data_IF_468743354355
#
_entry.id   IF_468743354355
#
_cell.length_a   1.000
_cell.length_b   1.000
_cell.length_c   1.000
_cell.angle_alpha   90.00
_cell.angle_beta   90.00
_cell.angle_gamma   90.00
#
_symmetry.space_group_name_H-M   'P 1'
#
loop_
_entity.id
_entity.type
_entity.pdbx_description
1 polymer ?
#
# COMPACT_ATOMS: atom_id res chain seq x y z
N UNK A 1 42.44 7.93 -1.52
CA UNK A 1 41.44 6.97 -1.93
C UNK A 1 40.80 6.74 -0.95
N UNK A 2 39.62 6.96 -0.48
CA UNK A 2 38.34 6.10 0.58
C UNK A 2 36.98 6.60 0.31
N UNK A 3 36.17 6.35 -0.62
CA UNK A 3 34.97 6.71 -0.59
C UNK A 3 34.05 6.40 0.67
N UNK A 4 33.32 7.55 1.10
CA UNK A 4 31.95 6.98 2.53
C UNK A 4 31.54 7.90 1.87
N UNK A 5 30.04 6.97 2.06
CA UNK A 5 28.51 7.18 1.47
C UNK A 5 28.43 7.12 2.77
N UNK A 6 27.55 8.85 3.40
CA UNK A 6 26.98 8.83 5.17
C UNK A 6 25.99 9.48 4.65
N UNK A 7 24.53 8.36 4.26
CA UNK A 7 23.56 8.61 4.90
C UNK A 7 23.25 8.58 5.88
N UNK A 8 22.86 10.02 6.48
CA UNK A 8 22.62 10.07 7.88
C UNK A 8 20.75 10.92 8.28
N UNK A 9 19.71 10.70 7.57
CA UNK A 9 18.83 10.90 8.16
C UNK A 9 18.56 11.24 9.51
N UNK A 10 18.81 12.68 9.73
CA UNK A 10 18.52 13.49 11.43
C UNK A 10 17.33 13.88 11.45
N UNK A 11 16.09 12.91 12.10
CA UNK A 11 14.89 13.56 12.19
C UNK A 11 14.71 14.03 14.25
N UNK A 12 14.95 14.73 14.19
CA UNK A 12 14.68 15.94 15.77
C UNK A 12 13.67 15.22 16.23
N UNK A 13 13.68 14.93 17.16
CA UNK A 13 12.37 14.71 18.24
C UNK A 13 11.65 16.05 19.00
N UNK A 14 10.50 16.41 18.94
CA UNK A 14 10.15 17.17 19.32
C UNK A 14 8.28 16.68 20.01
N UNK A 15 8.37 16.57 21.24
CA UNK A 15 7.23 15.86 21.93
C UNK A 15 6.22 15.68 21.35
N UNK A 16 4.82 14.99 21.37
CA UNK A 16 3.72 15.01 22.00
C UNK A 16 3.79 14.45 23.10
N UNK A 17 2.85 15.35 24.13
CA UNK A 17 2.71 15.17 25.78
C UNK A 17 1.28 14.97 25.47
N UNK A 18 0.60 13.46 25.71
CA UNK A 18 -0.47 13.39 25.85
C UNK A 18 -1.22 12.48 26.86
N UNK A 19 -2.05 12.39 27.86
CA UNK A 19 -2.08 12.17 29.12
C UNK A 19 -2.17 10.11 28.68
N UNK A 20 -1.50 9.97 29.75
CA UNK A 20 -2.09 8.82 30.83
C UNK A 20 -1.94 7.80 30.62
N UNK A 21 -1.88 6.71 29.04
CA UNK A 21 -1.60 5.63 28.47
C UNK A 21 -0.65 5.02 27.64
N UNK A 22 0.53 4.25 28.59
CA UNK A 22 1.63 3.70 27.46
C UNK A 22 0.93 3.20 26.61
N UNK A 23 0.81 3.61 24.91
CA UNK A 23 1.36 2.48 23.68
C UNK A 23 2.95 2.75 24.06
N UNK A 24 3.29 1.37 23.81
CA UNK A 24 4.11 0.91 23.30
C UNK A 24 4.27 1.09 21.80
N UNK A 25 4.46 1.65 20.93
CA UNK A 25 4.14 1.70 19.80
C UNK A 25 5.48 0.76 19.25
N UNK A 26 5.10 -0.12 19.11
CA UNK A 26 5.74 -1.63 18.79
C UNK A 26 6.45 -1.34 16.89
N UNK A 27 7.74 -0.93 17.48
CA UNK A 27 9.03 -0.58 16.42
C UNK A 27 9.58 -2.12 16.86
N UNK A 28 9.13 -3.31 16.74
CA UNK A 28 9.86 -4.75 16.89
C UNK A 28 9.37 -5.13 15.35
N UNK A 29 10.53 -4.89 14.56
CA UNK A 29 11.97 -5.58 14.78
C UNK A 29 11.21 -7.19 14.52
N UNK A 30 11.71 -7.27 12.99
CA UNK A 30 12.50 -8.86 12.69
C UNK A 30 11.87 -10.32 13.66
N UNK A 31 11.06 -11.04 12.85
CA UNK A 31 11.83 -12.33 12.38
C UNK A 31 10.38 -13.55 11.82
N UNK A 32 10.64 -13.97 11.28
CA UNK A 32 10.04 -15.42 10.55
C UNK A 32 10.06 -15.36 9.10
N UNK A 33 11.46 -15.91 8.67
CA UNK A 33 11.56 -16.96 8.34
C UNK A 33 10.60 -18.07 8.74
N UNK A 34 9.32 -18.28 8.23
CA UNK A 34 9.16 -19.91 7.50
C UNK A 34 9.04 -20.23 6.77
N UNK A 35 10.86 -20.52 6.41
CA UNK A 35 10.73 -21.34 6.00
C UNK A 35 10.77 -22.38 6.14
N UNK A 36 9.85 -23.32 5.29
CA UNK A 36 9.83 -25.22 5.67
C UNK A 36 9.21 -25.38 6.78
N UNK A 37 8.33 -26.61 6.85
CA UNK A 37 7.72 -27.75 7.52
C UNK A 37 6.83 -26.93 8.88
N UNK A 38 5.46 -27.90 8.53
CA UNK A 38 5.27 -28.64 9.31
C UNK A 38 3.78 -29.39 8.55
N UNK A 39 4.07 -30.68 8.65
CA UNK A 39 3.61 -32.09 7.89
C UNK A 39 2.27 -32.28 9.15
N UNK A 40 1.26 -32.31 8.56
CA UNK A 40 -0.06 -33.03 8.71
C UNK A 40 -1.08 -33.05 9.87
N UNK A 41 -2.46 -32.12 9.37
CA UNK A 41 -3.32 -33.22 9.95
C UNK A 41 -4.36 -33.15 9.06
N UNK A 42 -4.90 -34.50 8.74
CA UNK A 42 -6.06 -34.24 8.00
C UNK A 42 -7.92 -34.08 9.06
N UNK A 43 -8.31 -33.27 8.31
CA UNK A 43 -9.61 -32.96 9.00
C UNK A 43 -10.59 -32.21 7.71
N UNK A 44 -11.55 -33.12 7.63
CA UNK A 44 -12.11 -32.71 6.76
C UNK A 44 -13.42 -31.48 6.99
N UNK A 45 -13.15 -30.44 5.87
CA UNK A 45 -14.42 -29.35 6.53
C UNK A 45 -14.78 -28.95 4.72
N UNK A 46 -15.80 -29.39 4.64
CA UNK A 46 -16.44 -28.47 3.14
C UNK A 46 -17.34 -27.00 3.38
N UNK A 47 -16.19 -25.91 2.65
CA UNK A 47 -17.50 -25.50 2.18
C UNK A 47 -16.98 -24.01 0.96
N UNK A 48 -17.21 -23.59 -0.10
CA UNK A 48 -16.81 -22.38 -0.97
C UNK A 48 -15.43 -23.02 -1.47
N UNK A 49 -15.56 -22.78 -2.72
CA UNK A 49 -14.41 -22.88 -4.26
C UNK A 49 -13.72 -22.01 -3.73
N UNK A 50 -11.99 -21.81 -2.85
CA UNK A 50 -11.19 -21.70 -2.57
C UNK A 50 -9.65 -22.24 -3.78
N UNK A 51 -10.28 -22.37 -4.96
CA UNK A 51 -9.10 -22.33 -5.61
C UNK A 51 -8.37 -21.52 -4.84
N UNK A 52 -7.12 -22.76 -4.34
CA UNK A 52 -5.44 -23.02 -3.93
C UNK A 52 -4.89 -22.60 -5.22
N UNK A 53 -4.69 -21.06 -5.75
CA UNK A 53 -3.57 -20.51 -6.45
C UNK A 53 -2.17 -20.98 -5.76
N UNK A 54 -1.48 -21.61 -6.26
CA UNK A 54 -0.24 -21.50 -6.55
C UNK A 54 0.26 -19.87 -6.31
N UNK A 55 1.25 -20.04 -5.41
CA UNK A 55 1.87 -18.09 -5.94
C UNK A 55 2.38 -18.01 -7.05
N UNK A 56 0.77 -17.64 -7.83
CA UNK A 56 1.25 -17.12 -9.33
C UNK A 56 1.91 -15.86 -9.11
N UNK A 57 3.34 -15.59 -9.81
CA UNK A 57 3.62 -14.20 -9.84
C UNK A 57 2.61 -13.21 -10.57
N UNK A 58 1.96 -12.43 -9.62
CA UNK A 58 1.21 -11.09 -9.87
C UNK A 58 1.18 -10.82 -11.69
N UNK A 59 0.12 -10.65 -12.56
CA UNK A 59 0.41 -10.36 -13.93
C UNK A 59 0.35 -8.10 -13.28
N UNK A 60 1.12 -8.10 -15.04
CA UNK A 60 1.21 -6.59 -14.81
C UNK A 60 0.39 -5.33 -14.22
N UNK A 61 -1.00 -5.43 -14.75
CA UNK A 61 -2.16 -5.14 -14.07
C UNK A 61 -2.06 -5.40 -12.46
N UNK A 62 -2.38 -6.14 -12.12
CA UNK A 62 -2.13 -6.69 -10.72
C UNK A 62 -0.76 -6.13 -9.88
N UNK A 63 0.20 -6.23 -10.18
CA UNK A 63 1.52 -5.24 -10.07
C UNK A 63 1.28 -3.88 -9.88
N UNK A 64 0.63 -3.70 -10.76
CA UNK A 64 0.27 -1.84 -10.92
C UNK A 64 -0.83 -1.79 -9.61
N UNK A 65 -2.24 -2.67 -9.40
CA UNK A 65 -2.51 -2.52 -8.87
C UNK A 65 -2.85 -2.40 -7.08
N UNK A 66 -1.44 -3.29 -6.65
CA UNK A 66 -0.80 -3.58 -5.77
C UNK A 66 0.10 -2.19 -5.16
N UNK A 67 1.11 -1.47 -6.30
CA UNK A 67 1.32 -0.23 -5.88
C UNK A 67 0.94 0.48 -5.59
N UNK A 68 -0.21 1.01 -6.00
CA UNK A 68 -1.38 1.78 -6.37
C UNK A 68 -1.95 1.90 -5.02
N UNK A 69 -2.63 0.69 -4.28
CA UNK A 69 -3.29 0.28 -3.49
C UNK A 69 -2.35 0.61 -2.06
N UNK A 70 -1.32 0.14 -1.90
CA UNK A 70 -0.08 0.19 -1.12
C UNK A 70 0.29 1.77 -1.03
N UNK A 71 -0.04 2.49 -2.20
CA UNK A 71 0.41 4.39 -1.87
C UNK A 71 -0.91 4.85 -1.37
N UNK A 72 -2.55 4.85 -1.89
CA UNK A 72 -3.63 4.74 -1.13
C UNK A 72 -3.59 4.60 0.47
N UNK A 73 -3.26 3.35 0.60
CA UNK A 73 -3.24 2.74 2.15
C UNK A 73 -2.20 3.14 3.13
N UNK A 74 -1.11 4.63 2.52
CA UNK A 74 -0.13 5.12 3.17
C UNK A 74 -0.88 5.60 4.29
N UNK A 75 0.36 5.81 5.11
CA UNK A 75 -0.83 6.63 6.78
C UNK A 75 -0.58 7.95 6.04
N UNK A 76 0.70 8.39 5.17
CA UNK A 76 0.32 9.48 4.46
C UNK A 76 -1.05 10.08 3.71
N UNK A 77 -1.24 9.02 3.21
CA UNK A 77 -2.24 9.84 2.14
C UNK A 77 -3.57 9.31 2.66
N UNK A 78 -3.74 8.56 4.02
CA UNK A 78 -5.08 8.61 4.49
C UNK A 78 -5.06 9.57 5.13
N UNK A 79 -4.10 10.12 5.76
CA UNK A 79 -4.11 11.20 6.74
C UNK A 79 -4.43 12.60 5.80
N UNK A 80 -4.10 12.69 4.64
CA UNK A 80 -4.08 14.00 3.70
C UNK A 80 -5.25 13.85 2.78
N UNK A 81 -5.84 12.37 2.86
CA UNK A 81 -6.73 12.34 1.83
C UNK A 81 -6.78 11.95 0.67
N UNK A 82 -5.43 12.23 0.43
CA UNK A 82 -4.76 12.82 -1.06
C UNK A 82 -3.77 11.88 -1.40
N UNK A 83 -3.39 11.15 -2.78
CA UNK A 83 -2.45 10.14 -3.11
C UNK A 83 -1.99 10.85 -4.13
N UNK A 84 -0.52 10.93 -4.41
CA UNK A 84 -0.61 11.51 -5.89
C UNK A 84 0.56 9.95 -6.36
N UNK A 85 -0.06 9.61 -7.35
CA UNK A 85 0.31 8.74 -8.36
C UNK A 85 1.07 9.05 -9.87
N UNK A 86 2.12 8.22 -9.85
CA UNK A 86 2.35 8.13 -11.29
C UNK A 86 2.38 7.01 -12.00
N UNK A 87 2.34 6.42 -12.90
CA UNK A 87 2.80 5.26 -14.62
C UNK A 87 4.28 5.16 -14.47
N UNK A 88 4.33 3.47 -14.17
CA UNK A 88 5.45 3.18 -14.36
C UNK A 88 5.79 3.29 -15.95
N UNK A 89 7.22 3.08 -16.07
CA UNK A 89 7.53 3.12 -17.82
C UNK A 89 7.26 1.47 -17.89
N UNK A 90 7.09 1.03 -17.33
CA UNK A 90 6.96 -0.71 -17.68
C UNK A 90 5.50 -1.36 -17.80
N UNK A 91 4.51 -0.05 -17.64
CA UNK A 91 3.16 -0.19 -17.33
C UNK A 91 2.50 -0.08 -18.37
N UNK A 92 1.19 -0.80 -19.10
CA UNK A 92 0.92 -0.12 -19.94
C UNK A 92 -0.30 1.16 -20.13
N UNK A 93 -0.01 2.31 -20.92
CA UNK A 93 -1.11 3.03 -21.13
C UNK A 93 -2.86 2.87 -21.08
N UNK A 94 -2.92 1.73 -21.11
CA UNK A 94 -4.41 1.35 -21.49
C UNK A 94 -5.08 1.00 -20.24
N UNK A 95 -3.99 0.04 -19.57
CA UNK A 95 -4.00 -0.54 -18.02
C UNK A 95 -4.10 0.58 -17.51
N UNK A 96 -3.42 1.30 -17.23
CA UNK A 96 -3.05 2.57 -16.33
C UNK A 96 -4.54 3.25 -16.62
N UNK A 97 -4.83 3.88 -17.51
CA UNK A 97 -6.24 4.05 -17.51
C UNK A 97 -7.89 3.72 -16.96
N UNK A 98 -7.50 2.72 -17.43
CA UNK A 98 -8.74 1.57 -16.65
C UNK A 98 -8.27 1.76 -15.17
N UNK A 99 -7.28 1.37 -14.34
CA UNK A 99 -7.41 1.40 -12.78
C UNK A 99 -7.90 2.77 -12.73
N UNK A 100 -7.43 3.85 -12.98
CA UNK A 100 -7.44 5.22 -12.53
C UNK A 100 -9.51 5.44 -13.17
N UNK A 101 -9.60 4.79 -13.82
CA UNK A 101 -11.37 4.77 -14.50
C UNK A 101 -12.31 4.12 -13.37
N UNK A 102 -11.70 3.00 -12.72
CA UNK A 102 -11.98 2.00 -11.45
C UNK A 102 -11.87 2.85 -10.32
N UNK A 103 -10.92 3.40 -9.92
CA UNK A 103 -10.97 4.12 -8.90
C UNK A 103 -12.09 5.75 -9.36
N UNK A 104 -12.05 5.96 -9.86
CA UNK A 104 -13.33 6.95 -10.38
C UNK A 104 -14.41 6.89 -10.12
N UNK A 105 -15.02 5.80 -10.79
CA UNK A 105 -16.33 5.46 -10.67
C UNK A 105 -16.64 5.41 -8.97
N UNK A 106 -15.94 5.89 -7.72
CA UNK A 106 -16.57 5.65 -6.56
C UNK A 106 -16.62 7.28 -6.55
N UNK A 107 -17.78 7.95 -6.53
CA UNK A 107 -18.81 9.12 -6.28
C UNK A 107 -17.75 10.06 -4.59
N UNK A 108 -17.07 9.55 -3.92
CA UNK A 108 -16.24 10.26 -3.23
C UNK A 108 -14.52 10.58 -3.65
N UNK A 109 -14.71 9.78 -4.83
CA UNK A 109 -13.01 9.75 -5.20
C UNK A 109 -12.99 11.32 -6.74
N UNK A 110 -11.56 12.40 -6.72
CA UNK A 110 -11.57 12.86 -7.60
C UNK A 110 -10.25 12.70 -8.14
N UNK A 111 -10.00 12.85 -9.28
CA UNK A 111 -8.74 12.79 -10.33
C UNK A 111 -8.41 14.21 -10.49
N UNK A 112 -7.37 14.42 -10.44
CA UNK A 112 -6.65 15.61 -10.98
C UNK A 112 -5.50 15.62 -11.70
N UNK A 113 -4.81 15.75 -12.61
CA UNK A 113 -4.29 15.60 -14.04
C UNK A 113 -3.21 16.57 -13.58
N UNK A 114 -1.80 16.34 -13.65
CA UNK A 114 -1.17 17.30 -13.16
C UNK A 114 0.19 17.59 -14.42
N UNK A 115 0.85 18.20 -14.58
CA UNK A 115 1.48 18.73 -15.98
C UNK A 115 3.05 17.83 -15.93
N UNK A 116 3.49 17.22 -14.74
CA UNK A 116 4.48 16.40 -14.82
C UNK A 116 4.04 14.61 -14.95
N UNK A 117 2.56 14.48 -15.34
CA UNK A 117 2.67 13.01 -15.82
C UNK A 117 1.81 12.60 -14.91
N UNK A 118 2.13 13.23 -13.20
CA UNK A 118 1.25 12.51 -12.24
C UNK A 118 -0.57 12.54 -12.04
N UNK A 119 -0.84 11.95 -11.61
CA UNK A 119 -2.52 11.85 -11.32
C UNK A 119 -2.78 11.87 -9.83
N UNK A 120 -2.85 13.11 -9.07
CA UNK A 120 -3.51 13.63 -7.73
C UNK A 120 -4.17 12.78 -7.89
N UNK A 121 -5.38 11.92 -6.33
CA UNK A 121 -6.07 11.74 -6.63
C UNK A 121 -6.61 12.23 -5.09
N UNK A 122 -7.91 12.83 -4.69
CA UNK A 122 -8.13 13.05 -3.56
C UNK A 122 -9.68 12.45 -3.33
N UNK A 123 -9.93 12.08 -1.59
CA UNK A 123 -11.24 11.50 -1.82
C UNK A 123 -11.56 12.01 -0.40
N UNK A 124 -13.18 11.80 0.28
CA UNK A 124 -13.98 12.16 1.12
C UNK A 124 -14.27 11.25 1.63
N UNK A 125 -13.93 10.80 3.16
CA UNK A 125 -14.75 9.80 4.31
C UNK A 125 -16.16 10.03 4.33
N UNK A 126 -17.14 9.05 3.87
CA UNK A 126 -18.50 9.47 4.35
C UNK A 126 -18.48 9.25 5.84
N UNK A 127 -19.30 10.57 6.58
CA UNK A 127 -19.45 10.02 8.17
C UNK A 127 -20.45 9.27 8.18
N UNK A 128 -19.97 8.44 8.84
CA UNK A 128 -20.87 7.17 9.53
C UNK A 128 -21.88 7.83 10.64
N UNK A 129 -22.88 8.13 10.23
CA UNK A 129 -24.21 8.69 11.32
C UNK A 129 -24.12 7.65 12.72
#
# INVERSE_FOLDING_TARGET
MRYSRSNTCFFETTLCHFQGFVLHRCCERSDTEILYARTAHSGTFSVAKQTAATPSIPGPYERMGMRVQKIINSPTAQKSRAALLFRLPDESEDDWAQLLEEIAENDNVTLAWRDDGGVQIFWTLPKED
#
